data_IF_326293508065
#
_entry.id   IF_326293508065
#
_cell.length_a   1.000
_cell.length_b   1.000
_cell.length_c   1.000
_cell.angle_alpha   90.00
_cell.angle_beta   90.00
_cell.angle_gamma   90.00
#
_symmetry.space_group_name_H-M   'P 1'
#
loop_
_entity.id
_entity.type
_entity.pdbx_description
1 polymer ?
#
# COMPACT_ATOMS: atom_id res chain seq x y z
N UNK A 1 -9.39 -6.29 17.54
CA UNK A 1 -8.56 -5.74 17.39
C UNK A 1 -7.61 -5.88 15.86
N UNK A 2 -6.99 -5.46 15.27
CA UNK A 2 -6.79 -5.78 14.14
C UNK A 2 -5.28 -5.11 14.06
N UNK A 3 -3.96 -5.94 13.87
CA UNK A 3 -2.52 -5.91 13.35
C UNK A 3 -2.05 -6.25 12.05
N UNK A 4 -1.80 -5.19 11.05
CA UNK A 4 -0.65 -5.69 10.55
C UNK A 4 0.69 -6.05 10.93
N UNK A 5 1.11 -7.19 11.20
CA UNK A 5 1.98 -8.13 11.77
C UNK A 5 3.23 -8.24 10.62
N UNK A 6 2.85 -8.18 9.28
CA UNK A 6 3.77 -8.02 8.28
C UNK A 6 4.23 -6.70 7.84
N UNK A 7 5.46 -6.26 6.98
CA UNK A 7 5.60 -5.70 6.35
C UNK A 7 6.11 -6.08 5.00
N UNK A 8 5.64 -5.34 4.06
CA UNK A 8 5.45 -6.03 2.65
C UNK A 8 6.16 -5.10 1.54
N UNK A 9 7.03 -5.27 0.90
CA UNK A 9 7.24 -4.52 -0.57
C UNK A 9 7.09 -5.64 -2.23
N UNK A 10 6.00 -5.34 -2.75
CA UNK A 10 5.59 -6.36 -3.86
C UNK A 10 4.74 -5.51 -5.04
N UNK A 11 5.28 -4.19 -5.01
CA UNK A 11 5.16 -4.06 -6.17
C UNK A 11 5.64 -4.23 -7.59
N UNK A 12 5.06 -4.57 -8.54
CA UNK A 12 5.65 -5.35 -9.37
C UNK A 12 6.57 -3.86 -10.82
N UNK A 13 7.55 -3.85 -10.47
CA UNK A 13 8.72 -2.34 -10.77
C UNK A 13 8.34 -2.37 -12.17
N UNK A 14 8.07 -3.33 -13.17
CA UNK A 14 8.24 -3.57 -14.70
C UNK A 14 7.01 -3.27 -15.07
N UNK A 15 5.90 -3.69 -14.37
CA UNK A 15 4.02 -3.35 -14.99
C UNK A 15 3.41 -2.02 -14.03
N UNK A 16 4.71 -1.69 -13.15
CA UNK A 16 3.84 -0.06 -12.58
C UNK A 16 4.50 1.20 -13.00
N UNK A 17 3.77 2.16 -12.90
CA UNK A 17 4.02 3.45 -12.99
C UNK A 17 4.26 4.32 -11.95
N UNK A 18 5.65 5.29 -11.59
CA UNK A 18 6.05 5.76 -10.44
C UNK A 18 7.01 6.85 -10.79
N UNK A 19 7.39 7.65 -9.58
CA UNK A 19 8.72 8.43 -10.27
C UNK A 19 9.26 8.20 -8.61
N UNK A 20 10.55 7.98 -8.48
CA UNK A 20 10.79 8.16 -7.02
C UNK A 20 11.09 9.37 -6.41
N UNK A 21 11.26 9.49 -5.29
CA UNK A 21 11.78 10.33 -4.77
C UNK A 21 13.41 10.65 -4.24
N UNK A 22 13.87 11.38 -4.82
CA UNK A 22 15.60 11.91 -5.00
C UNK A 22 15.74 12.39 -3.46
N UNK A 23 14.97 13.35 -3.40
CA UNK A 23 15.69 13.79 -1.79
C UNK A 23 14.43 13.62 -0.97
N UNK A 24 14.07 12.39 -0.27
CA UNK A 24 13.35 12.04 0.93
C UNK A 24 13.12 12.83 2.25
N UNK A 25 12.42 13.57 2.23
CA UNK A 25 12.39 14.24 3.30
C UNK A 25 12.04 13.09 4.74
N UNK A 26 11.99 11.93 4.54
CA UNK A 26 11.57 10.85 5.42
C UNK A 26 12.46 10.32 5.57
N UNK A 27 13.44 9.87 6.70
CA UNK A 27 14.37 9.19 7.50
C UNK A 27 14.53 7.76 7.14
N UNK A 28 14.93 7.81 6.09
CA UNK A 28 15.30 6.45 5.04
C UNK A 28 16.60 5.37 6.16
N UNK A 29 16.86 6.10 7.10
CA UNK A 29 17.71 5.46 8.23
C UNK A 29 17.54 4.03 8.79
N UNK A 30 16.42 3.89 8.81
CA UNK A 30 14.92 2.71 8.83
C UNK A 30 14.64 1.78 7.76
N UNK A 31 14.86 1.80 6.41
CA UNK A 31 14.49 0.88 5.39
C UNK A 31 15.23 1.15 3.84
N UNK A 32 15.57 0.44 3.37
CA UNK A 32 16.73 0.36 2.48
C UNK A 32 14.90 0.41 1.61
N UNK A 33 14.21 0.56 1.45
CA UNK A 33 13.22 0.69 0.72
C UNK A 33 13.20 1.83 -0.19
N UNK A 34 12.98 1.91 -1.23
CA UNK A 34 12.48 3.36 -1.96
C UNK A 34 11.54 4.22 -1.87
N UNK A 35 11.63 5.28 -1.77
CA UNK A 35 10.63 6.31 -1.44
C UNK A 35 10.27 6.45 -2.50
N UNK A 36 8.28 6.80 -2.68
CA UNK A 36 8.22 6.99 -3.67
C UNK A 36 7.19 8.73 -4.13
N UNK A 37 8.15 9.65 -4.69
CA UNK A 37 7.12 10.55 -5.01
C UNK A 37 5.72 11.25 -5.24
N UNK A 38 5.40 9.66 -6.33
CA UNK A 38 4.52 9.34 -6.81
C UNK A 38 4.28 7.88 -7.42
N UNK A 39 2.60 7.36 -7.61
CA UNK A 39 2.57 6.22 -8.02
C UNK A 39 1.75 6.43 -9.20
N UNK A 40 1.37 6.74 -10.25
CA UNK A 40 0.44 6.85 -11.32
C UNK A 40 -0.20 5.30 -11.54
N UNK A 41 0.41 3.96 -11.66
CA UNK A 41 0.08 2.67 -11.69
C UNK A 41 0.70 1.95 -10.79
N UNK A 42 -0.13 1.53 -9.94
CA UNK A 42 -0.03 0.41 -8.67
C UNK A 42 -0.50 -1.23 -9.33
N UNK A 43 0.84 -2.02 -9.57
CA UNK A 43 0.62 -3.18 -9.97
C UNK A 43 1.07 -3.81 -8.73
N UNK A 44 0.48 -4.35 -8.45
CA UNK A 44 1.05 -5.47 -7.06
C UNK A 44 1.47 -6.81 -7.51
N UNK A 45 2.46 -7.55 -7.36
CA UNK A 45 2.79 -8.77 -7.27
C UNK A 45 1.90 -9.76 -7.18
N UNK A 46 1.60 -11.18 -7.45
CA UNK A 46 0.57 -12.04 -7.50
C UNK A 46 0.78 -13.10 -6.47
N UNK A 47 2.05 -12.64 -5.75
CA UNK A 47 2.73 -13.74 -4.72
C UNK A 47 2.95 -12.94 -3.23
N UNK A 48 1.27 -13.06 -3.07
CA UNK A 48 1.18 -11.64 -1.34
C UNK A 48 0.28 -13.24 -0.99
N UNK A 49 0.47 -13.80 0.15
CA UNK A 49 -0.07 -15.05 1.11
C UNK A 49 -1.09 -14.03 2.73
N UNK A 50 0.01 -12.78 2.83
CA UNK A 50 -1.07 -11.94 3.50
C UNK A 50 -1.87 -11.41 3.68
N UNK A 51 -3.06 -11.65 4.17
CA UNK A 51 -4.60 -10.77 4.10
C UNK A 51 -4.15 -9.23 4.65
N UNK A 52 -3.63 -8.89 5.77
CA UNK A 52 -3.62 -7.89 5.94
C UNK A 52 -2.09 -6.93 6.75
N UNK A 53 -1.33 -6.41 5.86
CA UNK A 53 0.12 -5.75 6.45
C UNK A 53 0.11 -4.12 5.97
N UNK A 54 1.63 -3.82 6.26
CA UNK A 54 2.35 -2.48 6.35
C UNK A 54 2.48 -2.77 4.64
N UNK A 55 2.09 -2.09 3.67
CA UNK A 55 2.41 -1.68 2.41
C UNK A 55 3.71 -0.61 1.70
N UNK A 56 4.77 -1.21 2.16
CA UNK A 56 5.81 -0.33 2.18
C UNK A 56 6.32 1.01 1.05
N UNK A 57 5.54 0.19 -0.30
CA UNK A 57 5.64 1.63 -1.50
C UNK A 57 4.70 2.72 -1.08
N UNK A 58 3.25 2.45 -0.01
CA UNK A 58 2.42 3.65 -0.01
C UNK A 58 2.16 4.05 1.34
N UNK A 59 2.70 3.52 2.06
CA UNK A 59 2.88 3.74 3.79
C UNK A 59 2.06 3.38 4.06
N UNK A 60 0.60 2.51 3.97
CA UNK A 60 -0.16 2.38 4.64
C UNK A 60 -0.95 0.84 4.98
N UNK A 61 -1.82 0.74 5.88
CA UNK A 61 -2.14 -0.58 5.92
C UNK A 61 -3.15 -0.76 4.86
N UNK A 62 -2.55 -2.22 4.43
CA UNK A 62 -3.47 -2.59 3.34
C UNK A 62 -4.13 -4.11 3.36
N UNK A 63 -5.39 -3.99 2.74
CA UNK A 63 -5.95 -6.04 2.97
C UNK A 63 -6.66 -5.94 1.57
N UNK A 64 -6.06 -7.77 1.66
CA UNK A 64 -7.02 -8.56 0.58
C UNK A 64 -8.36 -8.16 0.73
N UNK A 65 -9.13 -8.24 -0.88
CA UNK A 65 -10.17 -8.27 -0.92
C UNK A 65 -11.17 -9.44 0.23
N UNK A 66 -10.74 -10.48 0.08
CA UNK A 66 -10.90 -11.56 0.64
C UNK A 66 -11.07 -11.04 2.74
N UNK A 67 -10.35 -10.32 2.92
CA UNK A 67 -10.28 -9.92 4.21
C UNK A 67 -11.72 -9.22 4.43
N UNK A 68 -11.51 -8.11 3.45
CA UNK A 68 -12.69 -6.83 3.35
C UNK A 68 -14.38 -7.56 3.51
N UNK A 69 -14.42 -8.49 2.75
CA UNK A 69 -15.41 -9.06 2.52
C UNK A 69 -15.37 -9.88 3.43
N UNK A 70 -15.10 -10.54 4.48
CA UNK A 70 -15.24 -11.00 5.63
C UNK A 70 -15.63 -10.13 6.64
N UNK A 71 -15.22 -9.32 6.45
CA UNK A 71 -15.05 -8.01 8.04
C UNK A 71 -16.49 -7.63 7.47
N UNK A 72 -16.80 -7.23 6.18
CA UNK A 72 -18.50 -7.08 6.02
C UNK A 72 -19.34 -7.79 6.14
N UNK A 73 -19.34 -9.03 6.23
CA UNK A 73 -19.83 -10.11 6.33
C UNK A 73 -20.17 -10.22 8.30
N UNK A 74 -19.54 -10.48 8.74
CA UNK A 74 -19.44 -10.27 10.15
C UNK A 74 -19.62 -9.04 10.89
N UNK A 75 -20.28 -7.99 9.92
CA UNK A 75 -20.72 -6.64 10.77
C UNK A 75 -20.05 -5.82 11.57
N UNK A 76 -18.50 -6.15 11.53
CA UNK A 76 -17.41 -5.30 11.68
C UNK A 76 -17.34 -4.10 12.07
N UNK A 77 -17.17 -2.93 12.99
CA UNK A 77 -17.40 -1.78 13.04
C UNK A 77 -15.69 -1.49 13.08
N UNK A 78 -15.59 -0.43 12.77
CA UNK A 78 -14.30 0.66 13.14
C UNK A 78 -13.10 0.56 12.24
N UNK A 79 -13.19 0.07 10.96
CA UNK A 79 -12.20 0.24 9.86
C UNK A 79 -13.22 0.93 8.26
N UNK A 80 -12.41 1.72 7.65
CA UNK A 80 -12.94 2.16 6.28
C UNK A 80 -12.04 1.80 5.52
N UNK A 81 -12.74 1.45 4.09
CA UNK A 81 -11.71 0.85 3.16
C UNK A 81 -11.86 1.79 2.20
N UNK A 82 -10.66 1.75 1.34
CA UNK A 82 -10.45 2.50 0.00
C UNK A 82 -9.70 1.40 -0.83
N UNK A 83 -10.58 1.49 -2.37
CA UNK A 83 -10.25 -0.07 -3.23
C UNK A 83 -8.79 0.76 -3.80
N UNK A 84 -8.13 -0.42 -3.68
CA UNK A 84 -6.48 -0.14 -4.76
C UNK A 84 -7.18 -0.94 -6.02
N UNK A 85 -7.31 0.17 -7.28
CA UNK A 85 -7.39 -0.41 -8.16
C UNK A 85 -6.53 0.23 -9.80
N UNK A 86 -6.91 0.48 -10.68
CA UNK A 86 -6.50 0.89 -12.04
C UNK A 86 -5.82 2.16 -11.65
N UNK A 87 -6.96 3.25 -11.07
CA UNK A 87 -7.46 4.19 -11.09
C UNK A 87 -6.92 4.96 -9.50
N UNK A 88 -5.90 4.20 -8.59
CA UNK A 88 -5.52 4.45 -7.28
C UNK A 88 -3.85 4.88 -8.19
N UNK A 89 -3.84 6.22 -7.20
CA UNK A 89 -2.65 6.86 -7.73
C UNK A 89 -2.33 7.09 -6.04
N UNK A 90 -1.13 7.07 -6.00
CA UNK A 90 -0.40 7.81 -4.83
C UNK A 90 0.56 8.73 -4.70
N UNK A 91 0.14 9.81 -4.01
CA UNK A 91 0.65 10.98 -4.76
C UNK A 91 0.97 11.92 -3.32
N UNK A 92 1.33 11.52 -2.08
CA UNK A 92 1.41 12.31 -1.37
C UNK A 92 1.98 13.73 -1.16
N UNK A 93 2.83 14.08 -2.00
CA UNK A 93 2.73 15.53 -1.98
C UNK A 93 2.28 16.58 -2.50
N UNK A 94 1.49 15.75 -3.53
CA UNK A 94 0.36 16.97 -4.07
C UNK A 94 -0.38 17.31 -2.98
N UNK A 95 -0.41 18.58 -2.33
CA UNK A 95 -1.07 19.23 -1.93
C UNK A 95 -2.84 19.52 -2.99
N UNK A 96 -3.52 18.99 -2.59
CA UNK A 96 -4.99 19.40 -2.83
C UNK A 96 -4.90 20.72 -4.57
#
# INVERSE_FOLDING_TARGET
FFVASDRISAMDLDKSTFTLDTNPKIDTSMSNAPVYERIEKLVISKNIESHLFYFEEIHEIVCSSDFREKYVKENLSGLSFKKIDEDYQYAPWDDF
#
